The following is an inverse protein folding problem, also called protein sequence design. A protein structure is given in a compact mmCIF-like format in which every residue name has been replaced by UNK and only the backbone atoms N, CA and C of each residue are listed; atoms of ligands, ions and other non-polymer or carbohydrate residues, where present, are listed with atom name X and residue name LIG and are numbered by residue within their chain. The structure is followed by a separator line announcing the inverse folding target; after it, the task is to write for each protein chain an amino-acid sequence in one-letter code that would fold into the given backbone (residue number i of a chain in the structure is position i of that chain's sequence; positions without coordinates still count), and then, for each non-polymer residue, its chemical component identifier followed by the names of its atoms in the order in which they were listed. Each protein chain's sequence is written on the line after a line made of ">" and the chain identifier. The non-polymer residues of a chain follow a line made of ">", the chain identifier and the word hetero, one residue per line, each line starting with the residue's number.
data_IF_701373116569
#
_entry.id   IF_701373116569
#
_cell.length_a   1.000
_cell.length_b   1.000
_cell.length_c   1.000
_cell.angle_alpha   90.00
_cell.angle_beta   90.00
_cell.angle_gamma   90.00
#
_symmetry.space_group_name_H-M   'P 1'
#
loop_
_entity.id
_entity.type
_entity.pdbx_description
1 polymer ?
#
# COMPACT_ATOMS: atom_id res chain seq x y z
N UNK A 1 -7.11 7.69 17.63
CA UNK A 1 -7.23 9.35 17.25
C UNK A 1 -7.64 8.49 15.74
N UNK A 2 -8.18 9.26 15.10
CA UNK A 2 -9.00 9.11 13.25
C UNK A 2 -7.91 9.40 12.46
N UNK A 3 -7.45 9.25 11.95
CA UNK A 3 -7.04 8.73 10.33
C UNK A 3 -7.51 8.58 8.98
N UNK A 4 -7.64 9.55 7.70
CA UNK A 4 -8.12 8.94 6.81
C UNK A 4 -7.35 9.05 6.21
N UNK A 5 -7.16 7.69 5.09
CA UNK A 5 -5.59 7.40 4.19
C UNK A 5 -6.51 7.23 3.22
N UNK A 6 -5.65 7.34 1.81
CA UNK A 6 -5.87 6.64 0.64
C UNK A 6 -4.28 6.57 0.38
N UNK A 7 -4.11 5.30 -0.34
CA UNK A 7 -3.66 4.35 -0.87
C UNK A 7 -4.14 4.41 -2.23
N UNK A 8 -2.89 4.45 -3.34
CA UNK A 8 -2.77 4.76 -5.03
C UNK A 8 -1.68 3.70 -5.01
N UNK A 9 -1.63 2.21 -5.95
CA UNK A 9 -0.92 2.04 -6.39
C UNK A 9 -0.95 2.46 -7.97
N UNK A 10 0.45 2.37 -8.39
CA UNK A 10 0.28 2.77 -9.84
C UNK A 10 0.43 1.85 -10.83
N UNK A 11 0.68 0.71 -10.16
CA UNK A 11 1.27 -0.80 -11.07
C UNK A 11 0.42 -1.36 -12.25
N UNK A 12 0.81 -2.11 -12.62
CA UNK A 12 0.00 -2.85 -14.37
C UNK A 12 -1.49 -3.11 -13.66
N UNK A 13 -2.17 -3.02 -12.64
CA UNK A 13 -3.54 -2.52 -12.25
C UNK A 13 -3.34 -2.03 -11.50
N UNK A 14 -3.87 -0.20 -11.75
CA UNK A 14 -3.77 0.76 -10.48
C UNK A 14 -5.04 0.61 -10.14
N UNK A 15 -4.90 0.84 -8.91
CA UNK A 15 -5.85 1.20 -7.84
C UNK A 15 -5.79 2.08 -6.83
N UNK A 16 -6.78 2.21 -6.16
CA UNK A 16 -6.94 3.26 -5.26
C UNK A 16 -7.90 2.44 -3.93
N UNK A 17 -7.06 2.97 -2.60
CA UNK A 17 -7.87 2.46 -1.61
C UNK A 17 -8.51 3.28 -0.61
N UNK A 18 -9.49 3.34 -0.11
CA UNK A 18 -9.52 4.67 0.63
C UNK A 18 -9.93 3.38 1.94
N UNK A 19 -9.36 3.96 3.24
CA UNK A 19 -9.62 3.30 4.50
C UNK A 19 -9.38 4.47 5.42
N UNK A 20 -9.72 4.53 7.09
CA UNK A 20 -9.57 5.09 7.86
C UNK A 20 -8.92 3.83 9.53
N UNK A 21 -7.97 4.53 9.92
CA UNK A 21 -7.58 4.25 11.06
C UNK A 21 -7.99 4.89 12.11
N UNK A 22 -8.94 4.57 13.15
CA UNK A 22 -9.58 4.33 14.03
C UNK A 22 -9.12 3.32 15.37
N UNK A 23 -8.46 4.47 16.12
CA UNK A 23 -8.61 3.47 17.56
C UNK A 23 -8.21 2.25 17.89
N UNK A 24 -7.45 1.97 16.99
CA UNK A 24 -6.54 0.42 16.46
C UNK A 24 -7.20 -0.31 15.13
N UNK A 25 -8.41 -0.18 15.04
CA UNK A 25 -8.69 -0.44 14.07
C UNK A 25 -8.70 0.16 12.47
N UNK A 26 -8.76 -0.82 11.67
CA UNK A 26 -7.97 -0.45 10.29
C UNK A 26 -9.30 -0.95 9.55
N UNK A 27 -10.18 0.39 9.14
CA UNK A 27 -11.41 0.16 8.35
C UNK A 27 -11.27 0.61 6.81
N UNK A 28 -11.59 -0.75 6.08
CA UNK A 28 -11.43 -0.16 4.45
C UNK A 28 -12.55 -0.16 4.07
N UNK A 29 -12.74 1.20 3.49
CA UNK A 29 -13.46 1.13 2.44
C UNK A 29 -14.35 1.02 1.66
N UNK A 30 -13.32 1.49 0.76
CA UNK A 30 -13.49 1.59 -0.99
C UNK A 30 -12.18 0.98 -1.55
N UNK A 31 -12.48 0.10 -2.82
CA UNK A 31 -11.83 -0.13 -3.67
C UNK A 31 -11.62 0.59 -5.14
N UNK A 32 -11.03 1.55 -5.53
CA UNK A 32 -11.67 1.92 -7.19
C UNK A 32 -10.11 1.33 -7.78
N UNK A 33 -10.94 0.47 -9.18
CA UNK A 33 -9.93 0.14 -10.34
C UNK A 33 -9.45 1.99 -11.10
N UNK A 34 -8.28 2.11 -11.32
CA UNK A 34 -7.87 3.07 -12.14
C UNK A 34 -7.69 3.17 -13.29
N UNK A 35 -7.76 4.15 -14.34
CA UNK A 35 -7.25 3.89 -16.02
C UNK A 35 -5.77 3.36 -15.71
N UNK A 36 -5.28 2.07 -16.42
CA UNK A 36 -3.99 1.78 -16.38
C UNK A 36 -3.26 2.87 -17.46
N UNK A 37 -4.07 3.37 -18.34
CA UNK A 37 -2.73 4.63 -18.85
C UNK A 37 -2.90 6.37 -17.96
N UNK A 38 -0.84 6.54 -17.92
CA UNK A 38 -1.26 7.23 -17.03
C UNK A 38 -2.02 8.59 -17.20
N UNK A 39 -2.01 8.68 -18.59
CA UNK A 39 -2.55 10.15 -18.63
C UNK A 39 -4.24 10.37 -18.38
N UNK A 40 -4.68 9.34 -18.41
CA UNK A 40 -6.30 8.96 -17.88
C UNK A 40 -6.38 8.68 -16.23
N UNK A 41 -5.00 7.69 -15.56
CA UNK A 41 -5.96 7.84 -14.45
C UNK A 41 -4.84 9.62 -13.53
N UNK A 42 -4.44 9.97 -14.20
CA UNK A 42 -3.87 11.45 -13.64
C UNK A 42 -5.23 12.13 -13.92
N UNK A 43 -5.90 12.42 -15.29
CA UNK A 43 -6.80 13.40 -15.31
C UNK A 43 -8.29 12.58 -14.59
N UNK A 44 -8.02 11.56 -13.69
CA UNK A 44 -8.99 11.10 -12.53
C UNK A 44 -8.02 11.23 -11.43
N UNK A 45 -7.36 11.14 -11.22
CA UNK A 45 -6.63 11.00 -9.56
C UNK A 45 -6.88 12.76 -9.36
N UNK A 46 -6.47 14.15 -10.37
CA UNK A 46 -6.69 14.83 -10.33
C UNK A 46 -8.03 15.86 -10.06
N UNK A 47 -8.93 14.99 -10.26
CA UNK A 47 -10.71 15.64 -9.64
C UNK A 47 -10.67 14.92 -8.65
N UNK A 48 -10.20 14.42 -7.89
CA UNK A 48 -10.58 13.67 -6.20
C UNK A 48 -9.84 14.22 -5.10
N UNK A 49 -7.93 13.91 -5.69
CA UNK A 49 -7.61 13.26 -4.46
C UNK A 49 -6.92 15.34 -4.09
N UNK A 50 -6.63 16.12 -4.74
CA UNK A 50 -6.69 17.46 -4.21
C UNK A 50 -7.54 17.68 -3.04
N UNK A 51 -8.99 17.52 -3.57
CA UNK A 51 -10.02 17.64 -2.52
C UNK A 51 -9.60 16.81 -1.03
N UNK A 52 -9.52 15.34 -1.45
CA UNK A 52 -9.52 14.74 -0.23
C UNK A 52 -8.02 15.26 0.99
N UNK A 53 -7.17 15.65 0.17
CA UNK A 53 -6.10 16.47 0.54
C UNK A 53 -6.01 17.38 1.58
N UNK A 54 -7.34 18.95 0.98
CA UNK A 54 -7.66 19.30 1.97
C UNK A 54 -8.88 19.13 2.83
N UNK A 55 -9.52 18.10 2.96
CA UNK A 55 -10.12 16.90 3.45
C UNK A 55 -9.43 16.81 4.91
N UNK A 56 -7.81 16.39 4.90
CA UNK A 56 -7.07 16.36 6.05
C UNK A 56 -6.67 14.57 5.46
N UNK A 57 -6.87 13.85 4.16
CA UNK A 57 -6.68 12.99 4.46
C UNK A 57 -4.99 12.68 3.90
N UNK A 58 -4.04 11.48 4.44
CA UNK A 58 -2.90 11.24 4.14
C UNK A 58 -2.91 10.14 2.83
N UNK A 59 -3.02 10.70 1.21
CA UNK A 59 -2.52 10.36 -0.08
C UNK A 59 -1.31 9.81 0.17
N UNK A 60 -1.06 8.46 -0.16
CA UNK A 60 0.03 7.88 -0.21
C UNK A 60 -0.06 7.31 -1.91
N UNK A 61 1.20 7.22 -2.56
CA UNK A 61 1.34 6.88 -3.93
C UNK A 61 2.30 6.33 -3.71
N UNK A 62 2.11 4.83 -4.48
CA UNK A 62 3.02 3.77 -4.57
C UNK A 62 3.67 4.16 -6.12
N UNK A 63 4.88 4.62 -6.05
CA UNK A 63 5.58 4.83 -7.58
C UNK A 63 7.03 4.91 -7.86
N UNK A 64 7.49 5.14 -8.72
CA UNK A 64 8.89 4.98 -9.00
C UNK A 64 9.13 6.52 -9.25
N UNK A 65 8.73 7.11 -9.66
CA UNK A 65 9.25 9.09 -10.37
C UNK A 65 8.76 9.55 -9.19
N UNK A 66 7.31 9.63 -8.33
CA UNK A 66 7.23 10.29 -7.83
C UNK A 66 6.43 11.74 -8.27
N UNK A 67 6.08 11.84 -9.68
CA UNK A 67 5.80 12.42 -10.42
C UNK A 67 4.25 13.06 -10.09
N UNK A 68 3.33 11.33 -10.31
CA UNK A 68 1.88 11.41 -9.91
C UNK A 68 1.38 12.22 -8.72
N UNK A 69 2.37 11.75 -7.76
CA UNK A 69 2.04 11.90 -5.97
C UNK A 69 2.41 13.90 -5.83
N UNK A 70 3.03 14.44 -6.62
CA UNK A 70 3.67 16.23 -6.96
C UNK A 70 2.73 16.39 -7.62
N UNK A 71 2.12 15.91 -8.89
CA UNK A 71 1.28 16.89 -9.12
C UNK A 71 -0.14 16.88 -8.40
N UNK A 72 -0.77 15.88 -7.43
CA UNK A 72 -1.67 15.51 -7.36
C UNK A 72 -1.73 15.76 -5.74
N UNK A 73 -0.21 16.67 -5.46
CA UNK A 73 -0.48 16.90 -3.85
C UNK A 73 -0.28 15.53 -2.57
N UNK A 74 0.15 14.61 -3.31
CA UNK A 74 0.10 13.32 -2.18
C UNK A 74 2.04 12.98 -2.04
N UNK A 75 1.86 12.22 -0.98
CA UNK A 75 2.95 11.82 -0.69
C UNK A 75 3.73 10.50 -1.41
N UNK A 76 4.59 10.41 -2.01
CA UNK A 76 5.10 9.57 -3.07
C UNK A 76 5.66 8.68 -1.96
N UNK A 77 5.47 7.29 -2.15
CA UNK A 77 5.77 5.88 -0.63
C UNK A 77 6.28 5.09 -2.07
N UNK A 78 7.35 4.20 -1.49
CA UNK A 78 8.07 2.99 -2.06
C UNK A 78 7.86 1.92 -0.91
N UNK A 79 7.44 0.43 -1.33
CA UNK A 79 7.07 -0.44 -0.70
C UNK A 79 8.88 -1.00 -0.02
N UNK A 80 10.01 -0.59 -1.14
CA UNK A 80 11.18 -0.74 -0.45
C UNK A 80 11.92 0.57 -0.23
N UNK A 81 11.45 1.22 0.60
CA UNK A 81 11.85 2.61 1.27
C UNK A 81 12.63 2.07 3.19
N UNK A 82 12.95 2.68 3.44
CA UNK A 82 13.52 1.75 5.03
C UNK A 82 12.56 2.87 6.02
N UNK A 83 11.54 1.67 6.82
CA UNK A 83 11.51 2.69 8.16
C UNK A 83 11.80 2.49 9.06
N UNK A 84 11.90 3.56 10.13
CA UNK A 84 12.49 4.14 11.07
C UNK A 84 13.05 3.35 11.80
N UNK A 85 13.27 1.84 12.07
CA UNK A 85 13.44 0.73 12.65
C UNK A 85 15.09 0.48 11.67
N UNK A 86 15.04 0.60 10.48
CA UNK A 86 15.54 0.23 9.34
C UNK A 86 15.72 -1.61 8.57
N UNK A 87 14.11 -1.43 8.81
CA UNK A 87 13.46 -2.53 7.60
C UNK A 87 12.93 -2.31 6.72
N UNK A 88 12.34 -2.62 5.24
CA UNK A 88 11.59 -2.28 4.17
C UNK A 88 10.79 -1.98 4.86
N UNK A 89 9.74 -1.02 4.43
CA UNK A 89 8.62 -0.58 4.89
C UNK A 89 7.35 -1.74 4.74
N UNK A 90 7.52 -3.06 3.18
CA UNK A 90 6.73 -3.77 3.10
C UNK A 90 6.86 -4.62 3.80
N UNK A 91 8.57 -5.01 4.64
CA UNK A 91 8.20 -6.14 6.11
C UNK A 91 7.09 -5.45 6.74
N UNK A 92 7.75 -4.46 7.19
CA UNK A 92 6.81 -3.85 8.35
C UNK A 92 5.64 -4.03 8.37
N UNK A 93 5.01 -3.37 6.95
CA UNK A 93 3.57 -3.44 6.52
C UNK A 93 2.65 -4.67 6.89
N UNK A 94 3.53 -6.12 6.09
CA UNK A 94 3.14 -7.10 6.32
C UNK A 94 3.29 -7.55 7.71
N UNK A 95 3.88 -7.53 8.66
CA UNK A 95 3.98 -7.85 9.93
C UNK A 95 2.70 -7.21 10.70
N UNK A 96 2.71 -5.94 10.36
CA UNK A 96 1.59 -5.06 10.77
C UNK A 96 0.08 -5.32 10.51
N UNK A 97 0.13 -6.01 9.01
CA UNK A 97 -1.12 -6.46 8.60
C UNK A 97 -1.82 -7.61 9.38
N UNK A 98 -0.61 -8.43 9.25
CA UNK A 98 -0.75 -10.04 10.04
C UNK A 98 -0.78 -9.42 11.72
N UNK A 99 -0.42 -8.96 12.80
CA UNK A 99 -0.36 -8.00 13.78
C UNK A 99 -2.04 -7.87 13.97
N UNK A 100 -2.49 -6.78 12.64
CA UNK A 100 -4.11 -6.47 13.01
C UNK A 100 -4.97 -7.36 12.60
N UNK A 101 -4.88 -8.59 11.76
CA UNK A 101 -5.65 -9.55 11.30
C UNK A 101 -5.34 -10.33 12.90
N UNK A 102 -4.63 -10.60 13.44
CA UNK A 102 -4.96 -11.81 14.46
C UNK A 102 -5.79 -10.94 15.30
N UNK A 103 -5.57 -9.68 15.76
CA UNK A 103 -6.61 -8.83 16.71
C UNK A 103 -8.00 -8.66 16.44
N UNK A 104 -8.36 -9.06 14.90
CA UNK A 104 -9.69 -9.08 14.54
C UNK A 104 -9.57 -7.53 13.98
N UNK A 105 -8.55 -6.81 14.10
CA UNK A 105 -8.57 -5.07 13.88
C UNK A 105 -8.70 -4.63 12.30
N UNK A 106 -9.04 -5.60 11.62
CA UNK A 106 -9.35 -5.11 10.02
C UNK A 106 -10.67 -5.31 10.03
N UNK A 107 -11.32 -4.47 9.26
CA UNK A 107 -12.72 -4.15 9.67
C UNK A 107 -13.01 -4.20 7.49
N UNK A 108 -13.27 -5.41 6.96
CA UNK A 108 -13.35 -5.22 5.36
C UNK A 108 -15.13 -4.90 5.20
N UNK A 109 -14.79 -4.27 4.04
CA UNK A 109 -16.54 -4.35 3.20
C UNK A 109 -17.29 -5.26 3.16
N UNK A 110 -18.77 -5.26 3.05
CA UNK A 110 -19.32 -6.17 2.86
C UNK A 110 -19.25 -7.24 1.73
N UNK A 111 -18.29 -6.64 0.77
CA UNK A 111 -18.27 -7.40 -0.40
C UNK A 111 -16.93 -7.41 -0.71
N UNK A 112 -16.52 -8.54 -1.33
CA UNK A 112 -14.73 -8.67 -1.70
C UNK A 112 -13.92 -8.81 -0.70
N UNK A 113 -13.84 -8.96 0.18
CA UNK A 113 -13.05 -9.53 1.10
C UNK A 113 -11.48 -10.28 0.62
N UNK A 114 -11.89 -10.69 0.11
CA UNK A 114 -10.60 -11.76 -0.70
C UNK A 114 -9.63 -10.57 -1.49
N UNK A 115 -10.32 -9.57 -2.13
CA UNK A 115 -9.59 -8.48 -2.89
C UNK A 115 -8.48 -8.09 -1.87
N UNK A 116 -8.72 -7.98 -0.62
CA UNK A 116 -7.75 -7.59 0.57
C UNK A 116 -6.60 -8.42 1.24
N UNK A 117 -6.88 -9.38 0.90
CA UNK A 117 -6.07 -10.52 1.44
C UNK A 117 -4.54 -10.76 1.20
N UNK A 118 -3.73 -10.51 1.59
CA UNK A 118 -2.45 -10.45 1.44
C UNK A 118 -1.87 -12.18 1.98
N UNK A 119 -0.97 -12.62 0.66
CA UNK A 119 -0.42 -13.99 0.93
C UNK A 119 0.82 -13.56 1.77
N UNK A 120 0.45 -14.84 2.74
CA UNK A 120 1.92 -14.68 3.39
C UNK A 120 3.12 -15.18 2.56
N UNK A 121 3.18 -15.58 1.18
CA UNK A 121 4.15 -15.97 0.67
C UNK A 121 4.62 -14.65 -0.26
N UNK A 122 4.40 -13.62 0.22
CA UNK A 122 5.15 -12.10 -0.25
C UNK A 122 6.17 -11.91 0.08
N UNK A 123 7.15 -12.56 1.62
CA UNK A 123 7.94 -11.68 1.99
C UNK A 123 8.59 -13.46 2.21
N UNK A 124 10.25 -13.65 1.84
CA UNK A 124 10.86 -14.72 2.06
C UNK A 124 11.68 -13.79 2.93
N UNK A 125 11.55 -14.68 4.65
CA UNK A 125 12.63 -14.80 5.60
C UNK A 125 13.84 -15.36 5.27
N UNK A 126 14.79 -15.30 5.08
CA UNK A 126 16.11 -15.93 5.25
C UNK A 126 16.86 -15.65 6.57
N UNK A 127 16.72 -16.55 7.41
CA UNK A 127 17.63 -16.19 8.53
C UNK A 127 19.01 -16.50 8.61
N UNK A 128 19.65 -15.70 8.86
CA UNK A 128 21.67 -15.56 8.76
C UNK A 128 22.25 -16.65 9.76
N UNK A 129 23.34 -16.92 9.58
CA UNK A 129 23.55 -18.10 10.83
C UNK A 129 23.79 -17.51 12.34
N UNK A 130 23.60 -16.29 12.37
CA UNK A 130 22.75 -15.45 13.80
C UNK A 130 21.86 -15.63 14.37
N UNK A 131 20.82 -16.16 13.28
CA UNK A 131 19.66 -15.74 14.19
C UNK A 131 18.49 -14.86 13.34
N UNK A 132 19.49 -13.80 12.91
CA UNK A 132 18.85 -12.47 12.61
C UNK A 132 18.01 -13.06 11.18
N UNK A 133 16.77 -12.23 11.22
CA UNK A 133 15.75 -12.15 9.94
C UNK A 133 16.38 -11.63 9.13
N UNK A 134 16.81 -12.01 7.69
CA UNK A 134 16.91 -11.34 6.57
C UNK A 134 15.81 -11.38 5.56
N UNK A 135 15.47 -10.27 5.46
CA UNK A 135 13.91 -10.03 4.65
C UNK A 135 14.32 -9.69 3.00
N UNK A 136 14.24 -11.00 2.36
CA UNK A 136 14.41 -10.30 1.09
C UNK A 136 12.49 -10.30 0.52
N UNK A 137 12.42 -9.21 -0.36
CA UNK A 137 11.13 -9.03 -1.30
C UNK A 137 10.85 -9.69 -2.36
N UNK A 138 10.42 -10.83 -2.41
CA UNK A 138 10.42 -11.50 -3.75
C UNK A 138 9.82 -10.52 -4.85
N UNK A 139 10.84 -10.27 -5.54
CA UNK A 139 10.63 -9.44 -7.31
C UNK A 139 9.90 -10.59 -8.14
N UNK A 140 8.54 -10.26 -8.33
CA UNK A 140 8.01 -10.89 -9.40
C UNK A 140 8.07 -10.78 -10.76
N UNK A 141 9.40 -10.77 -10.90
CA UNK A 141 10.21 -10.75 -12.46
C UNK A 141 11.16 -12.14 -12.64
N UNK A 142 10.92 -13.13 -12.74
CA UNK A 142 11.82 -13.92 -13.43
C UNK A 142 12.06 -13.69 -14.86
N UNK A 143 12.75 -13.35 -15.53
CA UNK A 143 12.86 -13.60 -16.92
C UNK A 143 13.30 -15.28 -17.27
N UNK A 144 12.47 -15.47 -18.61
CA UNK A 144 13.09 -17.10 -19.13
C UNK A 144 14.02 -17.03 -19.33
N UNK A 145 14.49 -17.76 -18.71
CA UNK A 145 16.39 -18.46 -19.04
C UNK A 145 16.13 -19.19 -20.39
N UNK A 146 17.12 -18.72 -21.08
CA UNK A 146 17.22 -18.84 -22.24
C UNK A 146 17.39 -20.80 -22.50
#
# INVERSE_FOLDING_TARGET
>A
MIQRIAVISTMKKPVMLRTVFNDGDLILEDRKLLPPKRRAMLAELSKDIPKMVRAGFKVLVDEVSGDIAQQIGALSVRLSDRHHDGRPVIVVAVSRYEELKRQGSIIYPPKGKNLYEISSSLIDVEFNPAGEPNHHAKSACHPPQN
#
